data_IF_794687745406
#
_entry.id   IF_794687745406
#
_cell.length_a   1.000
_cell.length_b   1.000
_cell.length_c   1.000
_cell.angle_alpha   90.00
_cell.angle_beta   90.00
_cell.angle_gamma   90.00
#
_symmetry.space_group_name_H-M   'P 1'
#
loop_
_entity.id
_entity.type
_entity.pdbx_description
1 polymer ?
#
# COMPACT_ATOMS: atom_id res chain seq x y z
N UNK A 1 -13.04 -23.43 -8.71
CA UNK A 1 -12.58 -25.35 -8.74
C UNK A 1 -12.42 -25.65 -7.36
N UNK A 2 -12.81 -27.01 -6.74
CA UNK A 2 -13.33 -27.23 -5.46
C UNK A 2 -12.14 -28.35 -4.94
N UNK A 3 -11.34 -27.65 -4.28
CA UNK A 3 -10.49 -28.24 -3.18
C UNK A 3 -10.93 -28.97 -2.11
N UNK A 4 -11.03 -30.43 -1.96
CA UNK A 4 -11.23 -30.82 -0.82
C UNK A 4 -9.95 -31.92 -0.09
N UNK A 5 -9.88 -31.79 1.04
CA UNK A 5 -9.04 -31.89 2.07
C UNK A 5 -9.45 -33.40 2.77
N UNK A 6 -8.20 -33.97 2.81
CA UNK A 6 -8.26 -35.75 3.70
C UNK A 6 -7.33 -35.05 4.68
N UNK A 7 -8.05 -35.12 6.37
CA UNK A 7 -7.42 -34.52 6.61
C UNK A 7 -6.72 -35.97 7.93
N UNK A 8 -5.28 -35.86 8.09
CA UNK A 8 -4.35 -36.86 9.16
C UNK A 8 -3.71 -35.48 9.69
N UNK A 9 -3.69 -36.49 11.03
CA UNK A 9 -3.26 -35.59 12.45
C UNK A 9 -2.05 -36.11 12.50
N UNK A 10 -1.37 -34.58 12.83
CA UNK A 10 0.32 -34.46 12.95
C UNK A 10 0.63 -35.30 14.30
N UNK A 11 2.14 -35.78 14.25
CA UNK A 11 2.83 -36.24 15.47
C UNK A 11 3.33 -34.87 16.10
N UNK A 12 3.73 -34.42 17.15
CA UNK A 12 4.61 -33.02 17.23
C UNK A 12 6.26 -33.37 17.38
N UNK A 13 6.51 -31.87 16.17
CA UNK A 13 7.76 -32.51 15.66
C UNK A 13 7.94 -31.93 14.17
N UNK A 14 6.81 -32.79 13.19
CA UNK A 14 7.05 -32.44 12.19
C UNK A 14 6.21 -31.44 11.44
N UNK A 15 6.66 -30.48 10.83
CA UNK A 15 6.11 -29.32 9.89
C UNK A 15 4.66 -29.92 9.54
N UNK A 16 3.69 -29.18 9.75
CA UNK A 16 2.28 -29.24 9.06
C UNK A 16 2.09 -29.61 7.44
N UNK A 17 1.63 -30.67 6.65
CA UNK A 17 1.68 -30.50 5.59
C UNK A 17 0.63 -29.87 4.69
N UNK A 18 0.71 -29.26 4.09
CA UNK A 18 -0.64 -28.27 3.22
C UNK A 18 -0.28 -29.32 1.76
N UNK A 19 -1.61 -29.26 1.07
CA UNK A 19 -1.43 -29.81 -0.31
C UNK A 19 -2.15 -28.88 -1.24
N UNK A 20 -1.45 -28.69 -2.24
CA UNK A 20 -1.93 -27.95 -3.47
C UNK A 20 -1.90 -29.06 -4.83
N UNK A 21 -3.44 -29.18 -4.96
CA UNK A 21 -4.15 -30.23 -5.89
C UNK A 21 -4.23 -29.46 -7.36
N UNK A 22 -3.38 -29.92 -8.37
CA UNK A 22 -3.94 -28.94 -9.93
C UNK A 22 -4.15 -30.48 -10.41
N UNK A 23 -5.73 -30.64 -10.79
CA UNK A 23 -6.14 -31.57 -12.02
C UNK A 23 -6.07 -31.89 -13.40
N UNK A 24 -5.40 -31.05 -13.56
CA UNK A 24 -5.08 -29.83 -15.05
C UNK A 24 -3.87 -28.89 -15.50
N UNK A 25 -3.30 -29.41 -16.09
CA UNK A 25 -1.66 -29.03 -16.92
C UNK A 25 -1.91 -27.26 -16.67
N UNK A 26 -3.04 -26.77 -17.31
CA UNK A 26 -3.47 -25.25 -17.64
C UNK A 26 -3.80 -24.63 -16.39
N UNK A 27 -4.36 -25.25 -15.36
CA UNK A 27 -4.23 -24.69 -13.40
C UNK A 27 -3.15 -24.74 -13.18
N UNK A 28 -2.08 -25.71 -12.94
CA UNK A 28 -0.57 -25.65 -12.33
C UNK A 28 -0.16 -24.82 -13.66
N UNK A 29 0.25 -24.55 -15.05
CA UNK A 29 0.80 -23.57 -15.32
C UNK A 29 0.34 -22.08 -15.28
N UNK A 30 -0.93 -21.41 -15.14
CA UNK A 30 -1.04 -20.25 -14.54
C UNK A 30 -0.82 -19.94 -13.17
N UNK A 31 -1.04 -21.16 -12.13
CA UNK A 31 -0.38 -21.24 -10.76
C UNK A 31 0.79 -21.31 -10.54
N UNK A 32 1.49 -21.43 -11.31
CA UNK A 32 3.04 -21.28 -11.99
C UNK A 32 3.35 -20.12 -11.88
N UNK A 33 3.09 -19.56 -13.13
CA UNK A 33 3.53 -18.34 -13.97
C UNK A 33 3.48 -16.96 -12.81
N UNK A 34 1.89 -16.87 -12.02
CA UNK A 34 1.22 -16.22 -11.28
C UNK A 34 2.14 -16.61 -10.12
N UNK A 35 2.70 -17.33 -9.25
CA UNK A 35 2.86 -17.37 -8.07
C UNK A 35 3.76 -18.37 -7.39
N UNK A 36 3.84 -19.50 -8.10
CA UNK A 36 5.01 -20.23 -7.64
C UNK A 36 6.64 -20.12 -7.82
N UNK A 37 6.43 -19.19 -9.79
CA UNK A 37 7.77 -19.22 -9.98
C UNK A 37 8.35 -17.44 -9.14
N UNK A 38 7.69 -17.03 -8.52
CA UNK A 38 7.69 -15.56 -7.49
C UNK A 38 8.50 -15.75 -6.45
N UNK A 39 8.19 -16.91 -6.06
CA UNK A 39 8.36 -17.71 -4.58
C UNK A 39 7.08 -18.00 -3.65
N UNK A 40 5.85 -18.13 -4.22
CA UNK A 40 4.64 -18.05 -3.39
C UNK A 40 3.22 -18.90 -3.76
N UNK A 41 2.53 -19.02 -3.29
CA UNK A 41 1.22 -19.66 -3.44
C UNK A 41 0.36 -19.45 -1.98
N UNK A 42 -1.01 -19.05 -2.98
CA UNK A 42 -2.04 -19.44 -1.80
C UNK A 42 -2.77 -20.59 -2.13
N UNK A 43 -2.93 -21.28 -0.31
CA UNK A 43 -3.43 -22.44 -0.12
C UNK A 43 -5.23 -22.24 0.50
N UNK A 44 -6.00 -22.88 -0.47
CA UNK A 44 -7.86 -22.56 0.41
C UNK A 44 -7.37 -24.12 1.63
N UNK A 45 -7.32 -23.47 2.66
CA UNK A 45 -7.51 -24.56 3.69
C UNK A 45 -8.63 -23.71 4.61
N UNK A 46 -9.66 -24.40 5.83
CA UNK A 46 -10.45 -24.40 6.49
C UNK A 46 -9.30 -24.06 7.82
N UNK A 47 -8.27 -24.90 8.26
CA UNK A 47 -7.59 -24.85 8.96
C UNK A 47 -7.17 -23.68 9.57
N UNK A 48 -6.44 -23.23 11.20
CA UNK A 48 -5.78 -22.55 11.21
C UNK A 48 -4.20 -22.27 11.25
N UNK A 49 -3.80 -21.52 11.12
CA UNK A 49 -2.13 -21.33 11.58
C UNK A 49 -2.06 -19.93 12.23
N UNK A 50 -0.57 -20.48 12.35
CA UNK A 50 0.06 -18.94 12.94
C UNK A 50 0.78 -18.38 11.72
N UNK A 51 1.10 -17.08 11.99
CA UNK A 51 2.11 -16.31 11.29
C UNK A 51 3.47 -17.11 11.62
N UNK A 52 4.32 -16.98 10.56
CA UNK A 52 5.68 -17.46 10.67
C UNK A 52 5.59 -18.79 11.17
N UNK A 53 4.60 -19.82 10.98
CA UNK A 53 4.12 -21.14 10.97
C UNK A 53 5.55 -21.80 10.12
N UNK A 54 6.42 -23.11 10.04
CA UNK A 54 6.78 -23.45 9.12
C UNK A 54 5.76 -24.63 8.60
N UNK A 55 6.16 -25.01 7.13
CA UNK A 55 5.27 -26.05 6.71
C UNK A 55 5.26 -26.45 5.57
N UNK A 56 5.24 -27.84 5.35
CA UNK A 56 5.55 -28.32 4.25
C UNK A 56 4.60 -28.66 3.22
N UNK A 57 4.93 -27.87 1.71
CA UNK A 57 3.93 -28.10 0.52
C UNK A 57 4.04 -29.06 -0.16
N UNK A 58 3.06 -30.34 -0.66
CA UNK A 58 2.65 -30.66 -0.78
C UNK A 58 2.23 -30.87 -2.50
N UNK A 59 3.05 -29.93 -3.91
CA UNK A 59 2.38 -29.73 -5.15
C UNK A 59 1.92 -31.02 -5.45
N UNK A 60 0.19 -31.62 -5.61
CA UNK A 60 -0.30 -32.51 -6.22
C UNK A 60 -0.08 -32.44 -7.43
N UNK A 61 0.53 -32.66 -8.84
CA UNK A 61 0.07 -32.79 -10.16
C UNK A 61 -0.42 -33.98 -10.59
N UNK A 62 -2.08 -34.14 -10.28
CA UNK A 62 -2.72 -35.41 -10.51
C UNK A 62 -2.49 -35.53 -11.69
N UNK A 63 -2.22 -35.02 -13.13
CA UNK A 63 -2.53 -35.44 -14.33
C UNK A 63 -1.45 -36.20 -14.90
N UNK A 64 -0.37 -36.22 -13.53
CA UNK A 64 0.95 -36.37 -13.93
C UNK A 64 1.05 -38.00 -12.92
N UNK A 65 0.05 -38.01 -12.27
CA UNK A 65 0.74 -38.79 -10.80
C UNK A 65 2.07 -38.64 -9.77
N UNK A 66 2.31 -37.36 -10.35
CA UNK A 66 3.34 -36.64 -9.56
C UNK A 66 3.01 -36.03 -8.18
N UNK A 67 4.42 -35.81 -7.51
CA UNK A 67 4.28 -35.22 -6.05
C UNK A 67 5.66 -34.53 -5.97
N UNK A 68 5.55 -33.06 -5.62
CA UNK A 68 6.70 -32.27 -5.21
C UNK A 68 6.38 -31.98 -3.88
N UNK A 69 7.76 -32.00 -2.74
CA UNK A 69 7.34 -31.27 -1.22
C UNK A 69 8.47 -29.82 -2.22
N UNK A 70 7.80 -28.79 -1.23
CA UNK A 70 8.71 -27.47 -0.84
C UNK A 70 8.31 -27.16 0.60
N UNK A 71 9.41 -26.77 0.89
CA UNK A 71 8.87 -26.02 2.28
C UNK A 71 8.63 -24.71 2.13
N UNK A 72 7.92 -24.26 3.06
CA UNK A 72 7.25 -22.30 3.04
C UNK A 72 6.80 -22.45 4.74
N UNK A 73 6.77 -20.96 4.17
CA UNK A 73 6.33 -20.11 5.81
C UNK A 73 5.20 -19.32 5.53
N UNK A 74 4.13 -19.66 6.79
CA UNK A 74 3.06 -18.91 6.45
C UNK A 74 3.49 -17.15 6.50
N UNK A 75 3.04 -16.53 5.35
CA UNK A 75 2.97 -14.97 5.69
C UNK A 75 2.05 -14.22 5.59
N UNK A 76 0.74 -14.84 5.67
CA UNK A 76 -0.95 -14.39 5.42
C UNK A 76 -1.83 -15.39 5.76
N UNK A 77 -2.66 -15.31 6.63
CA UNK A 77 -3.77 -15.90 6.83
C UNK A 77 -5.08 -14.88 6.27
N UNK A 78 -5.46 -16.06 5.80
CA UNK A 78 -7.05 -15.30 5.49
C UNK A 78 -7.92 -16.16 6.09
N UNK A 79 -9.25 -15.74 6.89
CA UNK A 79 -10.05 -16.38 7.70
C UNK A 79 -11.46 -16.55 6.76
N UNK A 80 -12.11 -17.69 6.73
CA UNK A 80 -13.51 -18.00 6.05
C UNK A 80 -14.36 -16.90 5.93
N UNK A 81 -14.97 -16.60 4.66
CA UNK A 81 -16.32 -15.93 5.07
C UNK A 81 -15.82 -13.99 4.74
N UNK A 82 -14.36 -14.07 4.96
CA UNK A 82 -14.08 -12.63 4.50
C UNK A 82 -14.61 -12.42 2.90
N UNK A 83 -15.47 -10.82 2.73
CA UNK A 83 -16.21 -10.78 1.36
C UNK A 83 -16.19 -11.87 0.53
N UNK A 84 -16.86 -13.12 0.94
CA UNK A 84 -16.96 -14.30 -0.06
C UNK A 84 -15.92 -14.96 -0.56
N UNK A 85 -14.44 -14.53 -0.19
CA UNK A 85 -13.18 -15.42 -0.64
C UNK A 85 -13.02 -16.58 0.21
N UNK A 86 -13.04 -17.91 -0.40
CA UNK A 86 -12.62 -18.96 0.40
C UNK A 86 -11.26 -18.66 1.83
N UNK A 87 -11.02 -19.20 2.33
CA UNK A 87 -10.68 -19.72 3.95
C UNK A 87 -9.01 -19.71 3.18
N UNK A 88 -8.06 -19.39 3.42
CA UNK A 88 -6.63 -20.28 3.15
C UNK A 88 -5.20 -19.31 4.14
N UNK A 89 -4.25 -19.73 3.52
CA UNK A 89 -3.10 -19.42 4.09
C UNK A 89 -2.20 -18.93 2.67
N UNK A 90 -1.68 -17.97 2.64
CA UNK A 90 -0.77 -17.37 1.58
C UNK A 90 0.80 -17.72 2.42
N UNK A 91 1.53 -18.57 1.38
CA UNK A 91 2.55 -19.26 2.08
C UNK A 91 3.65 -18.59 1.43
N UNK A 92 4.90 -18.56 1.41
CA UNK A 92 6.30 -17.94 1.35
C UNK A 92 7.82 -19.30 1.21
N UNK A 93 7.77 -19.42 -0.17
CA UNK A 93 8.79 -20.68 -0.37
C UNK A 93 9.67 -20.15 0.30
N UNK A 94 10.70 -21.13 0.85
CA UNK A 94 11.85 -21.20 1.74
C UNK A 94 12.72 -21.37 0.44
N UNK A 95 12.61 -21.95 -0.59
CA UNK A 95 13.78 -22.34 -1.69
C UNK A 95 13.79 -20.84 -2.62
N UNK A 96 14.86 -20.36 -2.90
CA UNK A 96 15.09 -18.82 -3.82
C UNK A 96 14.08 -19.45 -5.29
N UNK A 97 13.59 -18.35 -5.58
CA UNK A 97 12.75 -17.99 -6.73
C UNK A 97 13.47 -18.60 -8.27
N UNK A 98 14.39 -18.40 -8.61
CA UNK A 98 15.51 -19.48 -9.24
C UNK A 98 15.24 -20.52 -9.07
N UNK A 99 15.42 -21.61 -7.91
CA UNK A 99 16.06 -22.75 -7.97
C UNK A 99 14.04 -23.06 -7.90
N UNK A 100 13.60 -22.50 -7.69
CA UNK A 100 11.55 -23.01 -8.15
C UNK A 100 11.45 -22.88 -9.36
N UNK A 101 11.73 -22.09 -9.67
CA UNK A 101 11.65 -21.65 -11.81
C UNK A 101 12.33 -22.98 -12.13
N UNK A 102 13.70 -22.90 -11.86
CA UNK A 102 14.35 -24.35 -12.37
C UNK A 102 13.90 -25.32 -12.11
N UNK A 103 13.32 -25.98 -10.89
CA UNK A 103 12.39 -26.96 -10.63
C UNK A 103 11.16 -27.40 -11.00
N UNK A 104 10.56 -26.16 -11.30
CA UNK A 104 9.14 -26.37 -11.87
C UNK A 104 8.70 -26.41 -13.26
N UNK A 105 9.25 -24.89 -13.30
CA UNK A 105 9.45 -24.54 -14.47
C UNK A 105 9.28 -25.53 -16.09
N UNK A 106 10.20 -26.84 -16.37
CA UNK A 106 9.98 -27.87 -16.80
C UNK A 106 8.82 -29.12 -16.90
N UNK A 107 7.66 -28.56 -15.70
CA UNK A 107 6.52 -29.18 -15.50
C UNK A 107 5.35 -27.60 -15.69
N UNK A 108 5.56 -27.02 -15.87
CA UNK A 108 4.80 -26.03 -16.00
C UNK A 108 4.62 -25.50 -17.57
N UNK A 109 5.92 -25.89 -18.64
CA UNK A 109 5.42 -26.03 -19.88
C UNK A 109 4.24 -26.86 -20.56
N UNK A 110 2.81 -25.98 -20.65
CA UNK A 110 2.53 -26.24 -21.36
C UNK A 110 2.70 -25.51 -22.91
N UNK A 111 2.34 -25.69 -24.36
CA UNK A 111 2.60 -24.88 -25.58
C UNK A 111 2.48 -23.75 -25.11
N UNK A 112 3.44 -22.64 -25.30
CA UNK A 112 3.56 -21.50 -24.95
C UNK A 112 1.63 -20.51 -25.43
N UNK A 113 1.02 -20.15 -24.32
CA UNK A 113 0.07 -19.24 -24.66
C UNK A 113 0.06 -18.32 -25.44
N UNK A 114 0.00 -18.21 -26.41
CA UNK A 114 0.22 -16.27 -27.11
C UNK A 114 -0.61 -15.47 -27.15
N UNK A 115 -1.38 -15.39 -25.99
CA UNK A 115 -2.65 -14.56 -25.22
C UNK A 115 -2.35 -14.21 -24.20
N UNK A 116 -1.34 -14.80 -23.71
CA UNK A 116 -0.91 -14.03 -22.22
C UNK A 116 0.02 -12.85 -22.29
N UNK A 117 0.13 -11.60 -21.51
CA UNK A 117 0.64 -10.42 -22.00
C UNK A 117 1.76 -10.87 -21.48
N UNK A 118 3.25 -11.68 -21.96
CA UNK A 118 4.57 -11.19 -21.71
C UNK A 118 5.23 -10.25 -21.21
N UNK A 119 4.82 -9.72 -19.91
CA UNK A 119 5.65 -8.49 -19.17
C UNK A 119 7.44 -9.15 -19.39
N UNK A 120 7.65 -9.74 -20.19
CA UNK A 120 9.02 -9.97 -20.67
C UNK A 120 10.08 -8.66 -20.80
N UNK A 121 10.22 -7.93 -19.85
CA UNK A 121 11.05 -7.09 -19.83
C UNK A 121 12.52 -7.06 -20.87
N UNK A 122 12.40 -6.75 -21.35
CA UNK A 122 13.57 -7.26 -22.66
C UNK A 122 15.12 -6.67 -21.91
N UNK A 123 14.94 -6.63 -20.35
CA UNK A 123 16.07 -5.62 -19.75
C UNK A 123 16.38 -7.11 -18.48
N UNK A 124 17.69 -6.93 -18.52
CA UNK A 124 17.86 -8.04 -17.78
C UNK A 124 18.23 -9.21 -16.40
N UNK A 125 16.66 -8.21 -15.85
CA UNK A 125 16.77 -8.26 -14.38
C UNK A 125 15.05 -8.45 -14.19
N UNK A 126 14.65 -9.44 -13.65
CA UNK A 126 13.22 -9.50 -13.09
C UNK A 126 12.66 -8.20 -12.20
N UNK A 127 12.00 -7.53 -12.47
CA UNK A 127 11.31 -6.29 -11.58
C UNK A 127 10.11 -6.98 -11.24
N UNK A 128 9.82 -7.03 -9.61
CA UNK A 128 8.77 -7.20 -8.74
C UNK A 128 8.13 -6.14 -8.63
N UNK A 129 6.60 -6.10 -8.54
CA UNK A 129 5.77 -4.96 -7.69
C UNK A 129 5.50 -4.95 -6.04
N UNK A 130 7.14 -5.17 -5.36
CA UNK A 130 7.31 -5.79 -4.27
C UNK A 130 7.44 -4.18 -3.39
N UNK A 131 6.30 -4.31 -2.77
CA UNK A 131 6.55 -3.00 -1.85
C UNK A 131 6.95 -3.33 -0.75
N UNK A 132 8.16 -2.80 -0.26
CA UNK A 132 9.31 -2.92 1.09
C UNK A 132 9.71 -2.04 1.75
N UNK A 133 9.34 -1.73 2.88
CA UNK A 133 10.24 -0.77 3.35
C UNK A 133 11.64 -0.92 3.58
N UNK A 134 11.96 0.53 3.37
CA UNK A 134 13.17 1.32 2.68
C UNK A 134 13.64 2.46 3.41
N UNK A 135 14.90 2.34 4.17
CA UNK A 135 15.14 3.42 4.36
C UNK A 135 16.63 4.24 3.99
N UNK A 136 16.65 5.25 3.37
CA UNK A 136 17.88 6.07 2.98
C UNK A 136 18.29 6.96 3.39
N UNK A 137 19.71 6.67 4.16
CA UNK A 137 20.28 7.18 5.20
C UNK A 137 20.39 9.11 5.17
N UNK A 138 20.65 9.33 3.80
CA UNK A 138 20.48 10.56 3.37
C UNK A 138 19.81 11.60 4.24
N UNK A 139 18.75 11.08 3.53
CA UNK A 139 17.20 12.20 4.09
C UNK A 139 16.49 11.21 5.69
N UNK A 140 17.31 10.28 6.07
CA UNK A 140 16.81 9.78 7.18
C UNK A 140 15.05 9.81 7.28
N UNK A 141 14.87 9.19 6.11
CA UNK A 141 13.64 8.88 5.93
C UNK A 141 12.89 7.31 5.69
N UNK A 142 12.11 6.62 6.32
CA UNK A 142 11.19 5.87 5.84
C UNK A 142 10.57 5.67 4.82
N UNK A 143 10.43 5.10 3.59
CA UNK A 143 10.28 5.02 2.24
C UNK A 143 9.27 3.55 1.78
N UNK A 144 8.94 3.79 0.98
CA UNK A 144 8.48 2.43 -0.04
C UNK A 144 9.00 2.27 -1.13
N UNK A 145 9.44 0.75 -1.64
CA UNK A 145 9.89 0.46 -2.95
C UNK A 145 8.34 0.32 -3.57
N UNK A 146 8.15 1.35 -5.02
CA UNK A 146 7.09 0.87 -6.17
C UNK A 146 7.60 -0.70 -7.12
N UNK A 147 8.97 -0.29 -7.08
CA UNK A 147 9.12 -1.80 -7.77
C UNK A 147 10.84 -1.83 -6.90
N UNK A 148 11.31 -3.51 -7.25
CA UNK A 148 12.32 -3.79 -6.43
C UNK A 148 12.89 -4.71 -7.59
N UNK A 149 14.15 -4.76 -7.96
CA UNK A 149 14.86 -6.37 -8.47
C UNK A 149 16.27 -6.11 -8.11
N UNK A 150 16.62 -7.03 -8.38
CA UNK A 150 18.20 -7.21 -8.11
C UNK A 150 19.53 -6.13 -8.24
N UNK A 151 19.18 -5.25 -9.62
CA UNK A 151 19.75 -4.53 -10.01
C UNK A 151 19.41 -3.02 -9.79
N UNK A 152 18.53 -2.51 -8.63
CA UNK A 152 17.89 -1.67 -8.26
C UNK A 152 16.34 -1.52 -7.89
N UNK A 153 15.83 -0.50 -7.07
CA UNK A 153 15.14 0.00 -6.83
C UNK A 153 14.29 1.14 -7.01
N UNK A 154 12.94 0.99 -7.40
CA UNK A 154 12.46 2.63 -7.12
C UNK A 154 12.11 3.10 -6.36
N UNK A 155 12.50 3.72 -5.64
CA UNK A 155 11.72 4.36 -4.36
C UNK A 155 10.77 5.63 -4.23
N UNK A 156 10.27 5.48 -3.62
CA UNK A 156 8.82 6.72 -3.52
C UNK A 156 9.10 7.78 -1.81
N UNK A 157 9.70 8.53 -3.04
CA UNK A 157 9.76 9.74 -2.13
C UNK A 157 9.00 11.06 -2.46
N UNK A 158 8.54 11.95 -1.51
CA UNK A 158 8.18 13.03 -1.79
C UNK A 158 8.88 14.34 -1.25
N UNK A 159 9.71 15.03 -1.63
CA UNK A 159 10.28 16.33 -1.52
C UNK A 159 11.44 15.80 -1.51
N UNK A 160 12.13 15.29 -0.68
CA UNK A 160 13.47 14.72 -0.46
C UNK A 160 14.43 14.98 -1.95
N UNK A 161 15.43 16.20 -1.31
CA UNK A 161 16.29 16.30 -2.79
C UNK A 161 17.99 15.48 -2.34
N UNK A 162 17.30 14.40 -3.25
CA UNK A 162 18.25 13.58 -3.91
C UNK A 162 18.84 13.53 -5.36
N UNK A 163 20.16 13.96 -5.62
CA UNK A 163 20.84 14.46 -6.97
C UNK A 163 20.78 13.38 -7.60
N UNK A 164 20.34 13.72 -9.46
CA UNK A 164 20.91 12.67 -10.04
C UNK A 164 22.40 12.38 -10.04
N UNK A 165 23.04 11.09 -10.26
CA UNK A 165 24.31 10.61 -9.78
C UNK A 165 24.66 10.39 -8.59
N UNK A 166 24.07 10.73 -7.09
CA UNK A 166 24.21 10.61 -5.64
C UNK A 166 23.82 9.43 -6.08
N UNK A 167 25.44 9.12 -4.46
CA UNK A 167 25.32 7.46 -4.55
C UNK A 167 25.11 7.37 -2.91
N UNK A 168 24.02 6.92 -3.04
CA UNK A 168 22.92 6.47 -1.59
C UNK A 168 23.19 5.08 -1.02
N UNK A 169 23.15 5.05 0.78
CA UNK A 169 23.14 3.94 1.11
C UNK A 169 21.51 3.37 1.35
N UNK A 170 21.27 2.07 0.68
CA UNK A 170 19.67 1.79 0.94
C UNK A 170 19.49 0.81 1.71
N UNK A 171 18.67 1.05 2.76
CA UNK A 171 18.33 -0.51 3.64
C UNK A 171 16.94 -0.71 3.36
N UNK A 172 17.25 -2.18 3.01
CA UNK A 172 15.71 -2.53 2.36
C UNK A 172 15.67 -3.70 3.83
N UNK A 173 13.83 -3.61 4.53
CA UNK A 173 13.44 -4.01 5.68
C UNK A 173 12.52 -5.51 4.83
N UNK A 174 13.43 -6.90 5.33
CA UNK A 174 12.69 -7.84 4.86
C UNK A 174 10.55 -7.72 5.59
N UNK A 175 9.67 -8.19 4.65
CA UNK A 175 8.09 -7.88 5.33
C UNK A 175 7.70 -8.76 6.41
N UNK A 176 8.65 -9.69 6.59
CA UNK A 176 7.97 -10.56 7.58
C UNK A 176 9.24 -11.12 8.70
N UNK A 177 10.45 -11.07 8.16
CA UNK A 177 11.15 -11.26 9.61
C UNK A 177 12.15 -10.03 9.97
N UNK A 178 11.68 -8.49 9.67
CA UNK A 178 12.05 -7.51 9.71
C UNK A 178 13.38 -6.91 9.48
N UNK A 179 14.17 -8.19 8.94
CA UNK A 179 15.59 -7.96 8.81
C UNK A 179 15.99 -6.92 7.75
N UNK A 180 17.33 -6.18 8.15
CA UNK A 180 17.33 -4.84 6.90
C UNK A 180 18.56 -5.38 7.02
N UNK A 181 18.91 -4.85 5.16
CA UNK A 181 19.82 -5.39 4.38
C UNK A 181 20.51 -3.70 3.62
N UNK A 182 21.53 -3.22 3.91
CA UNK A 182 21.73 -2.03 3.07
C UNK A 182 22.86 -2.45 1.83
N UNK A 183 22.33 -1.80 1.05
CA UNK A 183 22.85 -1.53 -0.34
C UNK A 183 23.43 -0.18 -0.89
N UNK A 184 24.19 -0.01 -1.07
CA UNK A 184 25.20 0.97 -1.87
C UNK A 184 24.21 1.03 -3.35
N UNK A 185 23.68 2.37 -3.93
CA UNK A 185 23.26 2.67 -5.03
C UNK A 185 23.79 3.83 -5.60
N UNK A 186 23.73 4.39 -6.96
CA UNK A 186 23.17 5.60 -7.10
C UNK A 186 21.91 5.64 -7.72
N UNK A 187 21.56 7.20 -7.74
CA UNK A 187 20.52 7.66 -7.83
C UNK A 187 20.54 7.87 -9.39
N UNK A 188 19.85 7.36 -10.33
CA UNK A 188 20.31 7.25 -11.96
C UNK A 188 18.49 8.10 -12.45
N UNK A 189 17.52 8.39 -11.85
CA UNK A 189 16.97 8.70 -12.27
C UNK A 189 15.80 9.38 -11.63
N UNK A 190 14.70 10.86 -11.98
CA UNK A 190 13.79 10.88 -10.72
C UNK A 190 12.19 10.40 -11.52
N UNK A 191 11.42 10.35 -11.04
CA UNK A 191 10.55 9.81 -11.54
C UNK A 191 9.35 11.21 -10.96
N UNK A 192 8.66 12.07 -12.21
CA UNK A 192 7.63 12.90 -11.98
C UNK A 192 6.22 13.13 -12.06
N UNK A 193 5.65 13.32 -11.01
CA UNK A 193 4.01 13.62 -11.33
C UNK A 193 3.55 14.89 -10.93
N UNK A 194 3.42 15.79 -12.04
CA UNK A 194 2.63 17.11 -11.94
C UNK A 194 3.64 17.90 -12.66
N UNK A 195 5.16 17.61 -12.16
CA UNK A 195 6.04 18.40 -11.81
C UNK A 195 6.17 18.37 -10.75
N UNK A 196 6.09 17.16 -9.65
CA UNK A 196 6.91 17.25 -8.73
C UNK A 196 7.86 15.65 -8.34
N UNK A 197 8.93 15.67 -7.84
CA UNK A 197 9.62 14.36 -7.89
C UNK A 197 8.84 13.77 -6.86
N UNK A 198 8.36 12.57 -7.15
CA UNK A 198 7.41 11.57 -6.43
C UNK A 198 8.01 10.38 -6.25
N UNK A 199 9.09 9.93 -6.81
CA UNK A 199 9.76 9.33 -6.46
C UNK A 199 11.07 9.01 -7.58
N UNK A 200 12.37 7.84 -6.90
CA UNK A 200 13.99 7.99 -7.11
C UNK A 200 14.02 6.35 -7.52
N UNK A 201 14.48 6.40 -8.87
CA UNK A 201 15.18 5.25 -9.33
C UNK A 201 16.40 4.90 -8.80
N UNK A 202 16.81 4.07 -8.01
CA UNK A 202 18.15 4.05 -8.02
C UNK A 202 18.79 2.31 -8.12
N UNK A 203 20.07 2.69 -8.57
CA UNK A 203 20.46 1.49 -9.17
C UNK A 203 21.47 1.12 -8.41
N UNK A 204 21.39 -0.25 -8.16
CA UNK A 204 22.47 -0.87 -6.86
C UNK A 204 23.93 -1.38 -7.65
N UNK A 205 25.01 -0.89 -7.24
CA UNK A 205 26.23 -1.16 -7.23
C UNK A 205 26.24 -2.49 -7.77
N UNK A 206 26.66 -2.84 -9.08
CA UNK A 206 26.79 -4.25 -9.38
C UNK A 206 28.61 -4.98 -8.13
N UNK A 207 29.52 -4.27 -7.55
CA UNK A 207 30.30 -4.98 -6.89
C UNK A 207 29.82 -5.32 -5.73
N UNK A 208 28.24 -4.44 -5.09
CA UNK A 208 27.69 -5.00 -4.16
C UNK A 208 26.56 -6.22 -4.49
N UNK A 209 25.76 -6.48 -5.67
CA UNK A 209 24.57 -6.99 -6.54
C UNK A 209 25.38 -8.42 -6.09
N UNK A 210 26.79 -8.39 -6.75
CA UNK A 210 27.83 -9.48 -7.20
C UNK A 210 27.56 -10.27 -5.73
N UNK A 211 27.54 -10.16 -4.63
CA UNK A 211 27.59 -10.55 -3.33
C UNK A 211 26.72 -11.76 -2.88
N UNK A 212 26.81 -13.09 -3.31
CA UNK A 212 25.65 -13.72 -2.80
C UNK A 212 24.39 -13.52 -2.15
N UNK A 213 24.96 -12.71 -0.95
CA UNK A 213 23.68 -12.15 0.43
C UNK A 213 23.04 -11.76 -0.82
N UNK A 214 23.59 -10.29 -1.43
CA UNK A 214 22.16 -9.54 -1.77
C UNK A 214 21.24 -10.30 -2.81
N UNK A 215 21.66 -10.35 -3.70
CA UNK A 215 20.76 -11.14 -4.66
C UNK A 215 19.56 -12.16 -4.21
N UNK A 216 19.99 -13.01 -3.44
CA UNK A 216 19.76 -14.19 -2.21
C UNK A 216 18.36 -13.20 -1.72
N UNK A 217 19.15 -11.89 -0.74
CA UNK A 217 18.25 -11.62 -0.16
C UNK A 217 17.46 -10.59 -0.64
N UNK A 218 17.36 -10.20 -1.91
CA UNK A 218 16.10 -9.11 -2.69
C UNK A 218 15.38 -10.17 -3.15
N UNK A 219 15.74 -11.70 -3.93
CA UNK A 219 14.88 -12.58 -3.74
C UNK A 219 13.69 -13.13 -2.76
N UNK A 220 14.26 -12.84 -1.94
CA UNK A 220 13.65 -13.72 -0.49
C UNK A 220 13.02 -12.47 -0.06
N UNK A 221 12.82 -11.43 -0.24
CA UNK A 221 12.55 -10.36 -0.02
C UNK A 221 10.92 -9.80 -1.25
N UNK A 222 11.51 -10.49 -2.17
CA UNK A 222 10.47 -10.37 -3.20
C UNK A 222 9.46 -11.26 -3.24
N UNK A 223 10.20 -12.69 -2.90
CA UNK A 223 9.24 -13.71 -2.81
C UNK A 223 7.98 -13.37 -1.12
N UNK A 224 8.48 -12.81 -0.53
CA UNK A 224 7.96 -12.29 0.38
C UNK A 224 6.97 -11.34 0.32
N UNK A 225 7.43 -10.21 -0.43
CA UNK A 225 6.02 -9.40 -0.62
C UNK A 225 5.19 -9.95 -1.81
N UNK A 226 5.13 -10.91 -2.65
CA UNK A 226 4.28 -11.49 -3.55
C UNK A 226 3.29 -12.29 -2.61
N UNK A 227 4.06 -13.19 -1.75
CA UNK A 227 3.34 -14.00 -1.06
C UNK A 227 2.18 -13.63 0.01
N UNK A 228 2.97 -12.17 0.64
CA UNK A 228 2.27 -11.48 1.67
C UNK A 228 1.11 -10.85 0.55
N UNK A 229 0.78 -10.48 -0.76
CA UNK A 229 0.11 -9.88 -1.94
C UNK A 229 -1.41 -11.06 -2.06
N UNK A 230 -0.91 -12.57 -1.91
CA UNK A 230 -1.40 -13.32 -2.50
C UNK A 230 -2.71 -13.90 -1.26
N UNK A 231 -2.63 -13.01 0.24
CA UNK A 231 -3.31 -12.99 0.99
C UNK A 231 -4.23 -12.07 1.39
N UNK A 232 -3.80 -11.17 0.77
CA UNK A 232 -4.86 -9.82 0.78
C UNK A 232 -6.22 -10.21 -0.22
N UNK A 233 -7.06 -8.94 0.11
CA UNK A 233 -8.23 -8.95 -0.15
C UNK A 233 -8.45 -7.53 -1.24
N UNK A 234 -8.29 -7.82 -2.19
CA UNK A 234 -8.58 -6.70 -3.71
C UNK A 234 -9.55 -6.58 -4.36
N UNK A 235 -10.22 -5.47 -3.93
CA UNK A 235 -11.08 -4.59 -4.65
C UNK A 235 -11.22 -3.21 -5.15
N UNK A 236 -12.31 -2.97 -6.26
CA UNK A 236 -12.86 -1.44 -6.38
C UNK A 236 -13.90 -0.75 -5.20
N UNK A 237 -13.33 0.35 -4.98
CA UNK A 237 -14.09 0.87 -3.78
C UNK A 237 -15.56 1.05 -4.04
N UNK A 238 -15.67 1.34 -5.56
CA UNK A 238 -17.15 1.85 -6.34
C UNK A 238 -18.22 1.24 -5.80
N UNK A 239 -17.78 -0.79 -5.67
CA UNK A 239 -18.44 -1.51 -5.48
C UNK A 239 -19.26 -1.65 -3.90
N UNK A 240 -18.70 -0.93 -3.00
CA UNK A 240 -19.49 -0.91 -1.63
C UNK A 240 -19.10 0.31 -0.64
N UNK A 241 -18.25 0.86 -1.49
CA UNK A 241 -17.72 2.29 -0.76
C UNK A 241 -16.98 2.13 0.62
N UNK A 242 -16.31 2.64 0.69
CA UNK A 242 -14.82 2.55 2.07
C UNK A 242 -15.05 2.09 3.33
N UNK A 243 -16.71 3.26 4.05
CA UNK A 243 -17.46 2.88 5.01
C UNK A 243 -17.50 1.13 5.00
N UNK A 244 -18.66 0.89 4.43
CA UNK A 244 -18.70 -0.80 4.29
C UNK A 244 -18.22 -1.67 4.19
N UNK A 245 -17.34 -1.77 3.58
CA UNK A 245 -15.71 -1.84 3.49
C UNK A 245 -14.82 -2.20 4.82
N UNK A 246 -14.59 -0.87 5.63
CA UNK A 246 -14.09 -0.80 6.88
C UNK A 246 -15.50 -1.71 7.76
N UNK A 247 -16.30 -1.62 8.25
CA UNK A 247 -17.02 -2.06 9.11
C UNK A 247 -16.87 -3.92 8.82
N UNK A 248 -17.33 -4.00 7.44
CA UNK A 248 -16.89 -5.31 6.90
C UNK A 248 -15.66 -6.38 7.83
N UNK A 249 -14.70 -5.61 7.44
CA UNK A 249 -13.49 -5.77 7.80
C UNK A 249 -12.49 -5.40 9.26
N UNK A 250 -13.87 -4.73 9.95
CA UNK A 250 -13.68 -4.77 11.50
C UNK A 250 -14.30 -5.70 11.91
N UNK A 251 -15.37 -5.88 11.46
CA UNK A 251 -16.15 -7.40 12.53
C UNK A 251 -15.98 -8.61 11.88
N UNK A 252 -14.95 -9.06 10.92
CA UNK A 252 -14.03 -10.33 10.55
C UNK A 252 -12.81 -10.40 10.88
N UNK A 253 -12.41 -9.86 11.18
CA UNK A 253 -10.83 -9.45 11.47
C UNK A 253 -10.28 -8.95 12.69
N UNK A 254 -9.72 -9.66 13.92
CA UNK A 254 -9.29 -8.49 15.16
C UNK A 254 -8.79 -7.52 14.80
N UNK A 255 -7.28 -7.61 13.65
CA UNK A 255 -7.09 -6.57 13.29
C UNK A 255 -6.68 -6.58 11.48
N UNK A 256 -6.10 -4.95 11.09
CA UNK A 256 -6.44 -5.24 9.66
C UNK A 256 -5.55 -4.13 9.33
N UNK A 257 -5.08 -3.68 8.23
CA UNK A 257 -4.57 -3.25 7.55
C UNK A 257 -4.97 -2.93 6.31
N UNK A 258 -5.77 -1.73 6.03
CA UNK A 258 -7.22 -1.19 4.48
C UNK A 258 -5.91 -0.03 3.96
N UNK A 259 -5.16 -0.65 2.61
CA UNK A 259 -4.39 0.54 1.80
C UNK A 259 -5.75 0.66 0.64
N UNK A 260 -5.83 2.18 0.84
CA UNK A 260 -6.74 2.60 -0.46
C UNK A 260 -5.73 3.42 -1.69
N UNK A 261 -6.06 3.53 -2.70
CA UNK A 261 -5.65 4.02 -4.09
C UNK A 261 -6.34 4.83 -4.81
N UNK A 262 -6.66 6.02 -5.18
CA UNK A 262 -7.45 6.90 -6.59
C UNK A 262 -7.03 7.55 -7.40
N UNK A 263 -6.53 7.11 -8.19
CA UNK A 263 -5.27 7.87 -9.07
C UNK A 263 -3.81 8.00 -8.66
N UNK A 264 -3.53 9.33 -8.30
CA UNK A 264 -2.01 9.49 -7.08
C UNK A 264 -2.30 9.68 -5.79
N UNK A 265 -3.56 9.82 -5.56
CA UNK A 265 -3.64 9.77 -4.03
C UNK A 265 -3.89 7.96 -3.38
N UNK A 266 -3.07 8.08 -2.22
CA UNK A 266 -2.80 6.85 -1.35
C UNK A 266 -3.11 7.11 -0.18
N UNK A 267 -3.92 6.08 0.60
CA UNK A 267 -4.00 6.29 1.90
C UNK A 267 -4.33 4.68 2.58
N UNK A 268 -4.25 4.90 3.73
CA UNK A 268 -4.16 3.49 4.78
C UNK A 268 -5.16 3.96 5.91
N UNK A 269 -5.33 2.89 6.18
CA UNK A 269 -6.64 2.64 7.55
C UNK A 269 -6.17 1.23 8.61
N UNK A 270 -5.62 1.33 9.29
CA UNK A 270 -4.99 0.24 10.59
C UNK A 270 -6.02 0.35 11.73
N UNK A 271 -6.77 -0.59 12.01
CA UNK A 271 -7.52 -1.35 12.88
C UNK A 271 -6.82 -2.37 13.75
N UNK A 272 -6.92 -2.44 15.33
CA UNK A 272 -6.74 -3.73 16.17
C UNK A 272 -7.77 -3.91 16.90
N UNK A 273 -8.34 -4.65 17.42
CA UNK A 273 -9.34 -4.99 18.55
C UNK A 273 -10.50 -4.41 18.43
N UNK A 274 -10.86 -3.92 17.40
CA UNK A 274 -12.53 -3.07 17.17
C UNK A 274 -11.76 -1.35 17.13
N UNK A 275 -10.71 -1.04 17.65
CA UNK A 275 -10.06 0.35 17.67
C UNK A 275 -9.95 0.83 16.25
N UNK A 276 -10.02 1.75 15.84
CA UNK A 276 -8.92 2.70 14.97
C UNK A 276 -7.45 2.84 15.37
N UNK A 277 -6.60 2.11 14.90
CA UNK A 277 -5.16 2.64 15.24
C UNK A 277 -4.50 3.85 14.64
N UNK A 278 -4.84 4.40 13.20
CA UNK A 278 -4.63 5.04 12.22
C UNK A 278 -5.28 5.36 11.18
N UNK A 279 -5.01 6.47 10.65
CA UNK A 279 -5.49 6.55 9.31
C UNK A 279 -4.75 7.71 8.68
N UNK A 280 -4.13 7.51 7.45
CA UNK A 280 -3.54 8.75 7.02
C UNK A 280 -3.98 8.89 5.48
N UNK A 281 -4.02 9.94 4.79
CA UNK A 281 -4.12 10.02 3.32
C UNK A 281 -3.07 11.55 3.11
N UNK A 282 -2.22 11.49 2.66
CA UNK A 282 -0.99 12.56 1.93
C UNK A 282 -0.58 13.10 3.49
N UNK A 283 -0.15 14.01 3.58
CA UNK A 283 0.23 14.38 5.07
C UNK A 283 -1.16 14.78 6.22
N UNK A 284 -2.59 14.54 5.94
CA UNK A 284 -3.41 14.33 6.70
C UNK A 284 -3.52 13.20 7.52
N UNK A 285 -3.73 13.02 8.63
CA UNK A 285 -4.01 12.01 10.14
C UNK A 285 -4.62 12.01 10.60
N UNK A 286 -5.31 10.70 11.28
CA UNK A 286 -6.45 10.98 12.19
C UNK A 286 -7.09 10.92 11.56
N UNK A 287 -8.68 11.62 12.03
CA UNK A 287 -9.87 11.46 12.01
C UNK A 287 -9.76 12.22 10.30
N UNK A 288 -9.59 13.56 10.17
CA UNK A 288 -9.22 14.20 8.76
C UNK A 288 -8.65 13.10 7.34
N UNK A 289 -7.76 12.40 8.01
CA UNK A 289 -7.60 11.36 6.84
C UNK A 289 -8.62 10.88 6.90
N UNK A 290 -8.95 10.10 8.10
CA UNK A 290 -10.64 8.87 7.50
C UNK A 290 -11.61 9.63 6.49
N UNK A 291 -11.75 10.94 7.24
CA UNK A 291 -12.88 11.65 6.31
C UNK A 291 -12.75 11.95 5.15
N UNK A 292 -11.53 12.22 4.49
CA UNK A 292 -11.26 12.35 3.18
C UNK A 292 -11.30 10.33 2.58
N UNK A 293 -10.77 10.09 3.37
CA UNK A 293 -10.68 8.36 2.71
C UNK A 293 -12.08 8.18 2.24
N UNK A 294 -12.72 8.21 3.19
CA UNK A 294 -14.54 8.23 3.73
C UNK A 294 -14.98 8.56 2.36
N UNK A 295 -14.66 9.98 1.88
CA UNK A 295 -15.16 10.43 0.72
C UNK A 295 -14.87 9.69 -0.23
N UNK A 296 -13.96 8.89 -1.12
CA UNK A 296 -14.12 8.45 -1.97
C UNK A 296 -14.63 7.71 -2.38
N UNK A 297 -15.18 7.55 -3.97
CA UNK A 297 -16.28 7.36 -4.54
C UNK A 297 -16.19 6.16 -5.59
N UNK A 298 -14.49 5.89 -6.07
CA UNK A 298 -14.03 5.12 -6.80
C UNK A 298 -12.69 4.83 -6.37
N UNK A 299 -12.15 4.06 -6.89
CA UNK A 299 -10.34 3.50 -6.62
C UNK A 299 -10.35 2.40 -6.35
N UNK A 300 -9.47 2.18 -5.73
CA UNK A 300 -8.75 0.31 -5.22
C UNK A 300 -8.24 0.24 -4.43
N UNK A 301 -8.99 -0.87 -3.15
CA UNK A 301 -8.65 -1.27 -2.42
C UNK A 301 -7.65 -2.30 -2.07
N UNK A 302 -6.70 -2.40 -0.75
CA UNK A 302 -6.14 -3.52 -0.49
C UNK A 302 -6.22 -3.57 1.05
N UNK A 303 -6.60 -4.94 1.35
CA UNK A 303 -6.83 -4.82 3.01
C UNK A 303 -5.82 -6.65 2.86
N UNK A 304 -4.95 -6.63 4.12
CA UNK A 304 -4.47 -7.09 5.05
C UNK A 304 -5.16 -7.85 6.36
N UNK A 305 -5.66 -8.97 6.36
CA UNK A 305 -5.72 -9.25 8.00
C UNK A 305 -4.93 -9.61 8.87
N UNK A 306 -3.79 -8.49 9.08
CA UNK A 306 -2.72 -8.28 9.59
C UNK A 306 -2.39 -6.66 10.04
N UNK A 307 -1.89 -6.45 11.06
CA UNK A 307 -1.50 -4.97 11.57
C UNK A 307 -0.31 -5.37 11.02
N UNK A 308 0.38 -3.77 9.91
CA UNK A 308 1.49 -3.24 9.33
C UNK A 308 2.22 -2.72 10.43
N UNK A 309 3.42 -3.33 10.93
CA UNK A 309 4.32 -2.70 11.49
C UNK A 309 5.24 -1.49 11.41
N UNK A 310 5.50 -0.44 12.19
CA UNK A 310 6.19 0.55 12.07
C UNK A 310 5.42 2.12 11.57
N UNK A 311 4.03 1.91 11.38
CA UNK A 311 2.97 2.89 11.23
C UNK A 311 3.25 4.03 12.23
N UNK A 312 2.91 4.83 12.48
CA UNK A 312 2.40 5.75 13.07
C UNK A 312 1.39 5.63 13.94
N UNK A 313 1.37 5.44 15.23
CA UNK A 313 0.03 5.52 15.76
C UNK A 313 -1.18 6.95 15.99
N UNK A 314 -2.07 6.98 15.48
CA UNK A 314 -2.62 8.08 16.20
C UNK A 314 -3.61 7.52 17.46
N UNK A 315 -4.23 8.51 18.43
CA UNK A 315 -4.94 8.36 19.37
C UNK A 315 -6.19 6.89 19.28
N UNK A 316 -5.93 5.69 19.77
CA UNK A 316 -6.97 4.93 19.73
C UNK A 316 -8.68 5.49 19.98
N UNK A 317 -9.20 4.59 18.88
CA UNK A 317 -10.63 5.34 19.26
C UNK A 317 -11.66 3.84 18.77
N UNK A 318 -12.98 3.89 18.83
CA UNK A 318 -13.28 3.01 18.56
C UNK A 318 -13.83 3.04 17.08
N UNK A 319 -13.94 1.73 16.28
CA UNK A 319 -13.95 1.72 14.90
C UNK A 319 -14.79 2.59 14.06
N UNK A 320 -16.23 1.54 14.66
CA UNK A 320 -17.57 2.18 14.33
C UNK A 320 -17.96 3.47 14.78
N UNK A 321 -17.40 4.13 15.61
CA UNK A 321 -17.59 5.65 16.37
C UNK A 321 -16.57 6.86 15.40
N UNK A 322 -15.28 5.78 14.76
CA UNK A 322 -14.35 6.37 14.00
C UNK A 322 -15.33 6.46 12.46
N UNK A 323 -15.93 5.86 12.11
CA UNK A 323 -16.62 5.41 10.91
C UNK A 323 -17.18 6.50 10.64
N UNK A 324 -18.48 6.59 11.68
CA UNK A 324 -19.30 7.61 11.68
C UNK A 324 -19.15 8.63 11.54
N UNK A 325 -18.61 9.21 12.67
CA UNK A 325 -18.02 10.95 12.96
C UNK A 325 -17.78 11.25 11.42
N UNK A 326 -16.45 9.88 10.99
CA UNK A 326 -15.79 10.29 9.55
C UNK A 326 -16.58 10.76 8.76
N UNK A 327 -18.24 9.49 8.25
CA UNK A 327 -19.46 9.96 7.25
C UNK A 327 -20.08 11.14 7.79
N UNK A 328 -20.20 11.42 8.85
CA UNK A 328 -20.60 13.16 9.59
C UNK A 328 -19.69 14.21 8.96
N UNK A 329 -18.33 13.83 9.32
CA UNK A 329 -17.71 14.74 8.51
C UNK A 329 -17.72 15.18 7.42
N UNK A 330 -17.79 14.30 5.95
CA UNK A 330 -17.94 14.19 4.90
C UNK A 330 -19.22 14.98 4.50
N UNK A 331 -20.28 14.55 5.41
CA UNK A 331 -21.68 14.99 4.97
C UNK A 331 -21.67 16.69 4.99
N UNK A 332 -20.76 17.07 6.31
CA UNK A 332 -20.91 18.43 6.76
C UNK A 332 -20.20 19.48 5.51
N UNK A 333 -18.71 18.97 5.08
CA UNK A 333 -18.12 18.97 4.08
C UNK A 333 -18.90 19.77 2.73
N UNK A 334 -19.58 18.17 2.78
CA UNK A 334 -20.11 18.61 1.14
C UNK A 334 -21.74 19.44 1.09
N UNK A 335 -22.08 19.99 2.49
CA UNK A 335 -22.98 21.31 2.63
C UNK A 335 -22.06 22.58 3.18
N UNK A 336 -21.07 22.58 3.25
CA UNK A 336 -20.49 23.68 3.08
C UNK A 336 -19.42 23.98 2.05
N UNK A 337 -19.24 23.19 1.05
CA UNK A 337 -18.21 23.15 0.15
C UNK A 337 -18.12 24.67 -0.57
N UNK A 338 -16.79 24.65 -1.01
CA UNK A 338 -16.55 26.04 -1.62
C UNK A 338 -16.66 25.54 -3.13
N UNK A 339 -17.44 26.59 -3.78
CA UNK A 339 -17.29 26.22 -5.30
C UNK A 339 -15.82 26.00 -6.18
N UNK A 340 -16.42 25.49 -7.25
CA UNK A 340 -14.81 25.27 -7.27
C UNK A 340 -13.71 25.83 -7.99
N UNK A 341 -14.15 26.85 -8.20
CA UNK A 341 -13.72 28.01 -9.03
C UNK A 341 -12.95 29.20 -8.04
N UNK A 342 -13.41 28.44 -6.91
CA UNK A 342 -12.91 29.66 -5.44
C UNK A 342 -11.41 28.51 -4.67
N UNK A 343 -11.68 27.10 -5.36
CA UNK A 343 -10.84 26.17 -4.77
C UNK A 343 -9.52 25.70 -5.83
N UNK A 344 -9.93 26.13 -7.22
CA UNK A 344 -8.52 26.34 -8.48
C UNK A 344 -8.16 27.53 -8.48
N UNK A 345 -8.59 28.56 -7.31
CA UNK A 345 -8.51 29.98 -7.96
C UNK A 345 -7.08 30.54 -7.11
N UNK A 346 -6.38 31.20 -7.09
CA UNK A 346 -5.63 31.89 -5.89
C UNK A 346 -6.01 32.43 -4.71
N UNK A 347 -6.11 32.29 -3.94
CA UNK A 347 -6.72 33.31 -2.77
C UNK A 347 -5.41 34.08 -2.42
N UNK A 348 -6.19 35.46 -2.16
CA UNK A 348 -5.09 36.52 -1.67
C UNK A 348 -5.85 37.56 -0.82
N UNK A 349 -5.03 38.30 0.11
CA UNK A 349 -5.51 38.66 1.56
C UNK A 349 -5.64 39.89 0.47
N UNK A 350 -6.83 41.10 1.10
CA UNK A 350 -6.80 42.66 1.05
C UNK A 350 -6.20 43.25 2.63
N UNK A 351 -4.81 43.28 2.27
CA UNK A 351 -4.02 44.23 3.91
C UNK A 351 -4.81 45.39 4.37
N UNK A 352 -4.97 45.96 3.41
CA UNK A 352 -6.37 47.04 4.41
C UNK A 352 -7.26 46.64 5.07
N UNK A 353 -8.04 45.60 4.40
CA UNK A 353 -9.14 45.41 5.35
C UNK A 353 -8.53 44.57 6.66
N UNK A 354 -7.56 43.01 6.66
CA UNK A 354 -7.04 42.66 7.36
C UNK A 354 -6.68 43.80 8.56
N UNK A 355 -6.25 45.12 8.02
CA UNK A 355 -5.33 45.99 9.24
C UNK A 355 -6.58 46.60 9.95
N UNK A 356 -7.76 46.94 9.39
CA UNK A 356 -9.00 47.08 10.25
C UNK A 356 -9.80 46.26 10.91
N UNK A 357 -10.32 44.98 10.74
CA UNK A 357 -10.52 44.13 10.98
C UNK A 357 -9.95 42.72 11.47
N UNK A 358 -8.64 42.59 11.61
CA UNK A 358 -7.99 41.31 11.67
C UNK A 358 -8.43 41.19 13.26
N UNK A 359 -8.26 42.13 14.34
CA UNK A 359 -8.40 41.68 15.93
C UNK A 359 -9.65 41.16 15.96
N UNK A 360 -10.41 40.97 15.46
CA UNK A 360 -11.86 39.82 15.28
C UNK A 360 -11.81 38.64 14.83
N UNK A 361 -10.80 38.30 14.19
CA UNK A 361 -10.98 37.12 13.60
C UNK A 361 -10.43 36.07 14.64
N UNK A 362 -11.25 34.98 14.39
CA UNK A 362 -10.79 33.31 14.87
C UNK A 362 -9.78 33.25 15.06
N UNK A 363 -9.40 32.01 15.71
CA UNK A 363 -8.28 31.05 15.07
C UNK A 363 -7.65 30.50 14.30
N UNK A 364 -8.78 30.29 13.42
CA UNK A 364 -9.04 29.04 12.07
C UNK A 364 -8.52 30.48 11.36
N UNK A 365 -9.22 31.41 11.08
CA UNK A 365 -9.12 32.51 10.30
C UNK A 365 -8.12 32.97 10.72
N UNK A 366 -7.20 33.16 11.62
CA UNK A 366 -5.74 33.83 12.06
C UNK A 366 -5.11 33.29 10.93
N UNK A 367 -5.16 31.88 10.99
CA UNK A 367 -4.41 30.77 10.55
C UNK A 367 -4.09 30.96 9.03
N UNK A 368 -5.68 31.08 8.76
CA UNK A 368 -6.07 30.81 7.07
C UNK A 368 -5.08 31.95 6.33
N UNK A 369 -5.27 33.30 7.33
CA UNK A 369 -4.59 34.38 6.88
C UNK A 369 -3.27 34.62 6.79
N UNK A 370 -2.29 34.01 7.72
CA UNK A 370 -1.20 33.94 7.83
C UNK A 370 -0.72 32.67 6.86
N UNK A 371 -1.44 32.11 6.58
CA UNK A 371 -0.98 30.89 5.48
C UNK A 371 -0.68 31.60 4.03
N UNK A 372 -2.12 32.00 4.08
CA UNK A 372 -2.12 33.09 2.56
C UNK A 372 -1.71 33.91 2.33
N UNK A 373 -1.10 34.61 3.51
CA UNK A 373 -0.17 35.86 3.49
C UNK A 373 1.04 35.25 3.10
N UNK A 374 1.62 34.46 3.39
CA UNK A 374 3.17 33.88 2.95
C UNK A 374 2.73 32.77 1.56
N UNK A 375 1.30 32.73 1.01
CA UNK A 375 1.16 32.90 -0.67
C UNK A 375 0.96 31.08 -0.76
N UNK A 376 0.52 30.08 0.57
CA UNK A 376 0.45 28.69 -0.09
C UNK A 376 -1.11 28.74 -0.27
N UNK A 377 -1.29 28.11 -1.36
CA UNK A 377 -2.53 27.36 -2.27
C UNK A 377 -3.34 26.93 -1.15
N UNK A 378 -4.41 26.52 -1.54
CA UNK A 378 -5.85 26.33 -0.66
C UNK A 378 -5.88 24.63 0.08
N UNK A 379 -5.20 23.70 -0.87
CA UNK A 379 -4.85 22.38 -0.50
C UNK A 379 -4.39 22.34 0.52
N UNK A 380 -3.04 23.23 0.89
CA UNK A 380 -1.62 23.50 1.31
C UNK A 380 -2.72 23.32 2.54
N UNK A 381 -3.61 24.71 2.68
CA UNK A 381 -4.41 25.04 3.91
C UNK A 381 -5.15 23.84 4.23
N UNK A 382 -6.00 22.84 3.82
CA UNK A 382 -6.36 21.82 4.04
C UNK A 382 -5.47 21.14 4.73
N UNK A 383 -4.03 21.11 4.52
CA UNK A 383 -2.91 19.90 5.26
C UNK A 383 -2.44 20.44 6.43
N UNK A 384 -2.49 21.68 6.40
CA UNK A 384 -1.61 22.47 7.39
C UNK A 384 -2.18 22.72 8.89
N UNK A 385 -3.33 22.90 8.55
CA UNK A 385 -4.45 23.60 9.82
C UNK A 385 -5.02 22.12 10.23
N UNK A 386 -4.70 22.40 11.52
CA UNK A 386 -4.95 20.96 12.32
C UNK A 386 -6.67 20.84 12.29
N UNK A 387 -7.47 21.56 11.95
CA UNK A 387 -8.97 20.98 12.26
C UNK A 387 -10.40 20.84 11.29
N UNK A 388 -10.98 20.50 11.02
CA UNK A 388 -11.85 19.24 10.09
C UNK A 388 -11.84 20.76 8.67
N UNK A 389 -12.08 19.72 7.47
CA UNK A 389 -11.93 20.21 6.40
C UNK A 389 -13.45 21.49 6.52
N UNK A 390 -14.01 20.91 6.94
CA UNK A 390 -15.42 21.86 6.54
C UNK A 390 -15.26 22.66 7.71
N UNK A 391 -14.50 22.94 8.33
CA UNK A 391 -14.80 24.01 9.76
C UNK A 391 -13.68 25.21 8.41
N UNK A 392 -12.06 24.77 7.74
CA UNK A 392 -11.55 25.48 7.01
C UNK A 392 -12.48 26.27 6.11
N UNK A 393 -13.16 25.58 4.82
CA UNK A 393 -14.09 25.84 3.87
C UNK A 393 -15.54 27.43 4.60
N UNK A 394 -15.95 26.81 5.92
CA UNK A 394 -16.64 27.92 6.62
C UNK A 394 -15.75 29.04 6.64
N UNK A 395 -14.94 29.05 7.46
CA UNK A 395 -13.49 30.22 7.73
C UNK A 395 -13.51 30.63 6.53
N UNK A 396 -12.82 29.81 5.44
CA UNK A 396 -12.28 30.85 4.22
C UNK A 396 -13.68 31.63 3.74
N UNK A 397 -14.69 30.88 3.55
CA UNK A 397 -16.26 31.47 3.29
C UNK A 397 -16.18 32.98 3.92
N UNK A 398 -16.21 32.82 5.15
CA UNK A 398 -16.28 33.98 5.69
C UNK A 398 -15.55 35.06 5.61
N UNK A 399 -13.97 34.99 5.40
CA UNK A 399 -13.10 36.18 5.41
C UNK A 399 -13.41 36.12 3.25
N UNK A 400 -14.19 35.76 2.61
CA UNK A 400 -14.11 36.13 1.60
C UNK A 400 -15.68 37.09 1.42
N UNK A 401 -16.37 36.92 2.21
CA UNK A 401 -17.58 37.22 2.34
C UNK A 401 -17.74 39.13 3.21
N UNK A 402 -16.64 38.87 4.32
CA UNK A 402 -16.15 40.01 4.54
C UNK A 402 -15.37 40.98 3.63
N UNK A 403 -14.77 40.56 2.26
CA UNK A 403 -13.39 40.86 1.67
C UNK A 403 -12.14 40.97 2.18
N UNK A 404 -11.70 40.64 3.32
CA UNK A 404 -10.59 39.88 3.62
C UNK A 404 -9.55 38.88 2.74
N UNK A 405 -10.43 38.17 2.74
CA UNK A 405 -9.70 37.30 1.29
C UNK A 405 -10.55 37.66 -0.04
N UNK A 406 -9.69 37.73 -0.80
CA UNK A 406 -10.17 38.19 -2.34
C UNK A 406 -9.84 36.41 -3.09
N UNK A 407 -10.64 36.14 -3.76
CA UNK A 407 -10.48 34.72 -4.81
C UNK A 407 -9.99 35.70 -6.45
N UNK A 408 -8.93 35.10 -6.56
CA UNK A 408 -8.49 35.54 -8.13
C UNK A 408 -8.48 34.24 -8.80
N UNK A 409 -9.40 34.12 -9.97
CA UNK A 409 -9.39 33.61 -10.52
C UNK A 409 -8.51 33.53 -11.76
N UNK A 410 -7.48 31.95 -11.92
CA UNK A 410 -7.12 31.80 -13.24
C UNK A 410 -7.24 32.54 -14.67
N UNK A 411 -7.32 33.33 -14.60
CA UNK A 411 -7.87 33.89 -16.37
C UNK A 411 -7.27 32.92 -17.04
N UNK A 412 -8.35 32.36 -18.15
CA UNK A 412 -7.87 31.63 -19.60
C UNK A 412 -6.87 32.71 -20.15
N UNK A 413 -5.68 32.30 -20.19
CA UNK A 413 -4.56 32.66 -20.87
C UNK A 413 -5.18 32.52 -22.60
N UNK A 414 -5.05 33.60 -23.27
CA UNK A 414 -5.47 33.56 -24.71
C UNK A 414 -4.04 32.89 -25.03
#
# INVERSE_FOLDING_TARGET
MVVREEIQYATPGDPRTLVARFDAPECFSREYRSNLSQGGIFIETADTFDLRELVTIELWLAFRDERHRLDGEIVSVRPAGLAGAPAGVAVQLLAPASEIRARLGPLATLEPDEDLPVHADARGASRSDARVQARVDEVDAMLETRDLSTSGALLELRDAPLDLGETIEVSLQHPVSGEEYRIEGTVVRHHEENGVVTGVGVRFEPAVVEQPGVERFVEDVQAAAHAKQLGAIQGPIDALGLASLLQMFGASAPAGTLRVRRGEERGLVVFEAGELRAARLGEASGMKALARLLAFRDGAFEFHAHREPGLPEDAAQPLDAAIFEGVRLVDELARVALPASILEGALRLDRARLEREGDALEKVESAIADLVAAGLPFDRLLDVIPVADAEIHVAVRGLLERGILLSVSRGRGV
#
